data_IF_396750360935
#
_entry.id   IF_396750360935
#
_cell.length_a   1.000
_cell.length_b   1.000
_cell.length_c   1.000
_cell.angle_alpha   90.00
_cell.angle_beta   90.00
_cell.angle_gamma   90.00
#
_symmetry.space_group_name_H-M   'P 1'
#
loop_
_entity.id
_entity.type
_entity.pdbx_description
1 polymer ?
#
# COMPACT_ATOMS: atom_id res chain seq x y z
N UNK A 1 -2.06 7.19 1.44
CA UNK A 1 -3.34 7.91 1.20
C UNK A 1 -4.42 6.95 0.08
N UNK A 2 -5.90 6.71 0.17
CA UNK A 2 -6.08 5.95 -0.64
C UNK A 2 -7.49 6.94 -1.05
N UNK A 3 -7.33 7.18 -2.57
CA UNK A 3 -8.60 8.22 -3.00
C UNK A 3 -9.65 7.10 -4.25
N UNK A 4 -10.69 6.33 -3.65
CA UNK A 4 -11.63 5.23 -4.42
C UNK A 4 -12.00 6.33 -5.79
N UNK A 5 -12.44 5.76 -6.93
CA UNK A 5 -12.92 6.77 -8.17
C UNK A 5 -14.42 6.04 -7.73
N UNK A 6 -15.73 6.26 -8.55
CA UNK A 6 -16.95 6.18 -8.57
C UNK A 6 -17.33 5.13 -8.46
N UNK A 7 -16.50 3.77 -9.35
CA UNK A 7 -16.63 2.58 -8.86
C UNK A 7 -16.39 1.63 -7.16
N UNK A 8 -15.19 2.74 -6.61
CA UNK A 8 -14.96 2.38 -5.36
C UNK A 8 -13.56 1.35 -5.59
N UNK A 9 -12.85 2.08 -6.89
CA UNK A 9 -11.70 1.13 -7.08
C UNK A 9 -10.57 2.20 -6.98
N UNK A 10 -9.52 1.41 -6.47
CA UNK A 10 -8.19 2.91 -6.81
C UNK A 10 -7.00 2.25 -6.95
N UNK A 11 -5.93 2.18 -7.66
CA UNK A 11 -4.36 1.29 -7.68
C UNK A 11 -3.55 2.18 -7.22
N UNK A 12 -1.92 1.77 -6.81
CA UNK A 12 -1.02 2.36 -6.40
C UNK A 12 0.33 1.58 -6.60
N UNK A 13 1.06 2.10 -5.89
CA UNK A 13 2.61 1.69 -5.99
C UNK A 13 3.39 2.49 -5.08
N UNK A 14 4.57 1.67 -4.14
CA UNK A 14 5.46 2.22 -3.16
C UNK A 14 6.68 1.37 -3.80
N UNK A 15 7.72 2.46 -4.14
CA UNK A 15 9.29 2.09 -4.42
C UNK A 15 10.00 2.35 -3.10
N UNK A 16 10.99 1.62 -2.83
CA UNK A 16 11.47 2.01 -1.83
C UNK A 16 12.92 1.34 -1.91
N UNK A 17 14.13 1.85 -1.43
CA UNK A 17 14.83 1.99 -1.23
C UNK A 17 16.35 2.73 -0.42
N UNK A 18 17.32 3.00 -0.18
CA UNK A 18 18.26 3.44 0.82
C UNK A 18 18.47 5.37 0.08
N UNK A 19 17.84 5.46 -1.03
CA UNK A 19 17.46 6.73 -1.71
C UNK A 19 19.21 7.79 -1.77
N UNK A 20 19.90 6.74 -2.27
CA UNK A 20 21.39 7.37 -2.53
C UNK A 20 22.51 6.45 -3.53
N UNK A 21 22.34 4.41 -3.14
CA UNK A 21 23.28 4.20 -4.06
C UNK A 21 22.63 4.28 -5.28
N UNK A 22 23.72 3.90 -6.07
CA UNK A 22 23.12 3.64 -7.42
C UNK A 22 23.48 2.53 -7.99
N UNK A 23 22.40 2.18 -9.02
CA UNK A 23 21.80 1.24 -9.70
C UNK A 23 20.98 -0.15 -8.46
N UNK A 24 20.11 0.55 -7.67
CA UNK A 24 19.62 -0.17 -6.58
C UNK A 24 18.94 -1.27 -7.57
N UNK A 25 17.89 -0.79 -8.79
CA UNK A 25 17.50 -1.73 -9.22
C UNK A 25 18.39 -2.95 -10.26
N UNK A 26 19.26 -2.67 -10.43
CA UNK A 26 20.33 -3.72 -10.96
C UNK A 26 20.81 -4.69 -10.14
N UNK A 27 21.00 -3.98 -8.66
CA UNK A 27 21.14 -5.12 -7.79
C UNK A 27 19.96 -5.94 -7.17
N UNK A 28 18.63 -5.28 -7.44
CA UNK A 28 17.69 -6.28 -6.40
C UNK A 28 17.77 -5.66 -5.33
N UNK A 29 18.56 -4.27 -4.82
CA UNK A 29 18.41 -3.68 -3.38
C UNK A 29 17.21 -2.64 -3.27
N UNK A 30 16.16 -2.68 -3.24
CA UNK A 30 14.70 -2.19 -3.10
C UNK A 30 13.60 -3.38 -2.53
N UNK A 31 12.67 -2.50 -2.08
CA UNK A 31 11.29 -2.97 -2.17
C UNK A 31 10.00 -2.37 -2.94
N UNK A 32 9.32 -3.07 -3.55
CA UNK A 32 8.18 -2.91 -4.43
C UNK A 32 6.65 -3.20 -3.76
N UNK A 33 5.88 -2.31 -3.90
CA UNK A 33 4.69 -2.90 -3.29
C UNK A 33 3.94 -2.15 -4.21
N UNK A 34 2.45 -3.13 -4.59
CA UNK A 34 1.14 -2.55 -5.25
C UNK A 34 0.28 -2.35 -4.04
N UNK A 35 -0.47 -1.74 -4.62
CA UNK A 35 -1.85 -1.44 -3.77
C UNK A 35 -2.84 -1.34 -4.45
N UNK A 36 -4.08 -2.49 -3.83
CA UNK A 36 -5.23 -2.47 -5.14
C UNK A 36 -6.58 -2.24 -4.39
N UNK A 37 -7.60 -1.14 -4.08
CA UNK A 37 -8.72 -0.90 -3.85
C UNK A 37 -9.83 -1.43 -4.45
N UNK A 38 -10.50 -2.50 -4.12
CA UNK A 38 -11.61 -3.32 -4.73
C UNK A 38 -12.83 -3.08 -3.53
N UNK A 39 -14.07 -3.07 -3.71
CA UNK A 39 -15.26 -3.73 -2.45
C UNK A 39 -15.20 -3.33 -0.87
N UNK A 40 -14.69 -2.15 -1.24
CA UNK A 40 -14.01 -1.64 0.02
C UNK A 40 -13.33 -2.65 1.12
N UNK A 41 -11.96 -3.24 0.41
CA UNK A 41 -10.89 -3.86 0.64
C UNK A 41 -10.05 -3.34 0.27
N UNK A 42 -8.69 -2.94 0.68
CA UNK A 42 -7.39 -2.28 0.51
C UNK A 42 -6.67 -3.59 0.63
N UNK A 43 -5.84 -3.89 -0.41
CA UNK A 43 -4.89 -5.48 -0.46
C UNK A 43 -3.48 -4.25 -0.73
N UNK A 44 -2.53 -5.25 -0.11
CA UNK A 44 -0.89 -5.06 -0.48
C UNK A 44 -0.20 -6.13 -0.71
N UNK A 45 0.42 -5.73 -2.32
CA UNK A 45 0.91 -7.55 -2.87
C UNK A 45 2.28 -6.81 -2.77
N UNK A 46 3.31 -7.27 -2.00
CA UNK A 46 4.94 -7.42 -1.95
C UNK A 46 5.17 -7.83 -3.27
N UNK A 47 5.73 -7.34 -4.85
CA UNK A 47 6.18 -7.62 -6.02
C UNK A 47 7.41 -7.58 -5.68
N UNK A 48 8.66 -6.99 -4.90
CA UNK A 48 9.77 -7.12 -4.76
C UNK A 48 10.05 -6.61 -2.74
N UNK A 49 10.86 -7.56 -2.18
CA UNK A 49 11.24 -6.94 -0.96
C UNK A 49 12.77 -7.80 -0.87
N UNK A 50 13.85 -7.39 -1.22
CA UNK A 50 15.25 -7.74 -0.83
C UNK A 50 15.86 -6.52 -0.24
N UNK A 51 15.15 -5.49 -0.37
CA UNK A 51 16.03 -4.23 0.54
C UNK A 51 15.53 -4.44 2.72
N UNK A 52 17.01 -4.49 2.42
CA UNK A 52 16.98 -4.98 4.12
C UNK A 52 16.09 -4.11 5.60
N UNK A 53 16.36 -2.58 5.03
CA UNK A 53 15.92 -1.98 5.72
C UNK A 53 14.25 -1.48 5.99
N UNK A 54 13.53 -2.07 5.16
CA UNK A 54 11.94 -2.21 5.42
C UNK A 54 11.37 -1.49 5.68
N UNK A 55 10.50 -1.13 5.41
CA UNK A 55 8.84 -0.19 5.50
C UNK A 55 8.16 -0.66 6.19
N UNK A 56 7.54 -0.02 6.71
CA UNK A 56 6.16 0.01 7.65
C UNK A 56 4.70 0.93 7.62
N UNK A 57 3.96 0.50 7.55
CA UNK A 57 2.59 1.59 7.36
C UNK A 57 2.26 1.62 9.03
N UNK A 58 2.03 2.92 9.34
CA UNK A 58 1.21 3.56 10.52
C UNK A 58 0.01 3.78 10.33
N UNK A 59 -0.26 5.10 9.37
CA UNK A 59 -1.65 5.32 9.07
C UNK A 59 -2.19 5.34 7.91
N UNK A 60 -3.23 5.10 7.86
CA UNK A 60 -4.04 5.15 6.25
C UNK A 60 -5.46 6.26 6.18
N UNK A 61 -5.06 7.10 5.48
CA UNK A 61 -5.89 7.89 4.98
C UNK A 61 -7.04 7.14 3.80
N UNK A 62 -8.09 6.69 3.90
CA UNK A 62 -9.35 6.75 3.28
C UNK A 62 -10.32 8.08 2.59
N UNK A 63 -10.31 8.68 1.59
CA UNK A 63 -11.11 9.52 1.48
C UNK A 63 -12.24 9.24 0.32
N UNK A 64 -13.07 9.93 -0.18
CA UNK A 64 -13.94 9.40 -1.00
C UNK A 64 -15.07 8.53 -0.37
N UNK A 65 -15.08 7.91 0.99
CA UNK A 65 -16.04 7.24 1.49
C UNK A 65 -17.52 7.80 1.48
N UNK A 66 -18.56 7.23 0.96
CA UNK A 66 -19.92 7.87 0.49
C UNK A 66 -20.89 7.45 1.81
N UNK A 67 -20.28 6.26 2.76
CA UNK A 67 -20.79 6.42 3.97
C UNK A 67 -19.61 6.26 4.98
N UNK A 68 -20.31 6.58 6.14
CA UNK A 68 -19.88 6.18 7.57
C UNK A 68 -19.22 4.80 7.72
N UNK A 69 -18.47 4.09 7.60
CA UNK A 69 -18.18 3.17 8.21
C UNK A 69 -18.47 2.66 9.51
N UNK A 70 -19.15 1.68 9.68
CA UNK A 70 -19.50 1.05 11.18
C UNK A 70 -18.75 0.22 11.73
N UNK A 71 -17.70 -0.69 10.84
CA UNK A 71 -16.59 -1.21 11.21
C UNK A 71 -15.68 -1.38 10.26
N UNK A 72 -14.26 -1.61 11.02
CA UNK A 72 -13.06 -1.54 10.19
C UNK A 72 -12.34 -2.46 10.46
N UNK A 73 -11.97 -3.57 9.60
CA UNK A 73 -10.83 -4.42 10.19
C UNK A 73 -9.20 -4.69 9.52
N UNK A 74 -8.37 -5.10 10.15
CA UNK A 74 -7.10 -5.66 9.38
C UNK A 74 -7.33 -6.87 9.49
N UNK A 75 -7.08 -7.48 8.50
CA UNK A 75 -6.97 -9.17 8.29
C UNK A 75 -7.86 -9.83 8.97
N UNK A 76 -8.98 -9.27 9.10
CA UNK A 76 -10.23 -9.61 9.40
C UNK A 76 -10.53 -9.80 11.13
N UNK A 77 -9.36 -8.98 12.18
CA UNK A 77 -9.16 -8.29 13.12
C UNK A 77 -9.89 -7.17 13.53
N UNK A 78 -10.88 -7.03 14.08
CA UNK A 78 -11.33 -5.46 14.76
C UNK A 78 -10.58 -4.37 14.79
N UNK A 79 -9.95 -3.09 14.01
CA UNK A 79 -9.20 -2.48 14.64
C UNK A 79 -9.51 -1.29 15.38
#
# INVERSE_FOLDING_TARGET
>A
MVVPDVKGEARGQLYWDDGDSIGTIESGNYTLVTFDVKNATLVTNPQHNEYAGGVTTDTIHVLGVNKKPTTVTIDGQMA
#
